data_IF_285641459200
#
_entry.id   IF_285641459200
#
_cell.length_a   1.000
_cell.length_b   1.000
_cell.length_c   1.000
_cell.angle_alpha   90.00
_cell.angle_beta   90.00
_cell.angle_gamma   90.00
#
_symmetry.space_group_name_H-M   'P 1'
#
loop_
_entity.id
_entity.type
_entity.pdbx_description
1 polymer ?
#
# COMPACT_ATOMS: atom_id res chain seq x y z
N UNK A 1 -2.23 -33.70 -7.23
CA UNK A 1 -1.77 -32.48 -8.20
C UNK A 1 -1.68 -31.05 -7.59
N UNK A 2 -0.56 -30.25 -7.51
CA UNK A 2 -0.83 -28.92 -7.24
C UNK A 2 -1.79 -27.63 -8.42
N UNK A 3 -2.76 -27.34 -7.95
CA UNK A 3 -3.71 -26.67 -9.04
C UNK A 3 -2.89 -25.08 -8.98
N UNK A 4 -2.75 -24.06 -9.64
CA UNK A 4 -2.34 -22.67 -9.72
C UNK A 4 -3.45 -22.21 -10.10
N UNK A 5 -3.58 -21.08 -8.68
CA UNK A 5 -4.39 -19.89 -8.88
C UNK A 5 -5.06 -19.37 -10.25
N UNK A 6 -5.52 -19.56 -10.88
CA UNK A 6 -5.83 -19.15 -12.11
C UNK A 6 -6.40 -17.55 -12.08
N UNK A 7 -6.83 -16.91 -11.12
CA UNK A 7 -7.68 -15.83 -10.89
C UNK A 7 -6.28 -15.23 -11.47
N UNK A 8 -4.51 -15.32 -11.71
CA UNK A 8 -3.79 -14.76 -11.79
C UNK A 8 -3.99 -14.60 -13.15
N UNK A 9 -4.34 -15.44 -13.88
CA UNK A 9 -4.64 -15.09 -15.51
C UNK A 9 -5.43 -13.74 -15.61
N UNK A 10 -6.19 -13.50 -14.77
CA UNK A 10 -7.09 -12.04 -15.10
C UNK A 10 -6.19 -10.92 -14.33
N UNK A 11 -4.90 -10.90 -14.29
CA UNK A 11 -4.14 -9.96 -14.30
C UNK A 11 -3.84 -9.16 -15.60
N UNK A 12 -3.97 -7.87 -15.26
CA UNK A 12 -3.17 -7.34 -16.94
C UNK A 12 -2.01 -7.69 -16.84
N UNK A 13 -1.09 -8.14 -18.05
CA UNK A 13 0.28 -8.84 -18.34
C UNK A 13 1.23 -7.40 -18.37
N UNK A 14 2.02 -7.25 -17.67
CA UNK A 14 2.73 -6.38 -17.51
C UNK A 14 2.46 -4.92 -16.55
N UNK A 15 3.42 -5.60 -15.50
CA UNK A 15 3.14 -4.54 -14.10
C UNK A 15 3.45 -2.52 -14.82
N UNK A 16 2.91 -2.07 -14.20
CA UNK A 16 2.77 -0.33 -14.96
C UNK A 16 4.01 0.19 -14.36
N UNK A 17 4.77 -0.16 -13.50
CA UNK A 17 6.18 0.43 -13.31
C UNK A 17 7.63 -0.20 -13.90
N UNK A 18 7.59 -1.73 -14.11
CA UNK A 18 8.75 -1.84 -14.90
C UNK A 18 8.46 -1.11 -16.71
N UNK A 19 7.33 -1.09 -16.98
CA UNK A 19 6.97 -0.90 -18.19
C UNK A 19 7.24 0.83 -18.43
N UNK A 20 6.50 1.44 -17.54
CA UNK A 20 7.29 2.99 -17.46
C UNK A 20 8.62 2.94 -17.94
N UNK A 21 9.49 2.43 -16.78
CA UNK A 21 11.06 2.25 -16.75
C UNK A 21 11.48 2.00 -18.16
N UNK A 22 11.00 0.96 -18.53
CA UNK A 22 12.21 0.41 -19.72
C UNK A 22 11.42 1.28 -20.88
N UNK A 23 10.12 2.27 -20.98
CA UNK A 23 10.41 3.38 -21.87
C UNK A 23 11.44 4.73 -21.55
N UNK A 24 11.17 4.78 -20.33
CA UNK A 24 12.15 5.78 -19.52
C UNK A 24 13.27 5.71 -19.95
N UNK A 25 13.99 4.47 -20.36
CA UNK A 25 15.52 3.88 -20.31
C UNK A 25 15.53 4.14 -21.74
N UNK A 26 14.64 3.74 -22.97
CA UNK A 26 14.84 3.34 -24.23
C UNK A 26 14.51 5.31 -24.71
N UNK A 27 13.88 5.93 -24.42
CA UNK A 27 13.84 7.87 -24.61
C UNK A 27 15.04 7.96 -24.07
N UNK A 28 15.81 7.94 -23.05
CA UNK A 28 16.94 8.17 -22.45
C UNK A 28 18.05 8.35 -23.38
N UNK A 29 18.05 6.75 -23.83
CA UNK A 29 18.88 6.32 -24.97
C UNK A 29 18.95 6.92 -26.00
N UNK A 30 18.03 7.33 -26.56
CA UNK A 30 17.81 7.41 -27.97
C UNK A 30 17.85 9.49 -27.97
N UNK A 31 17.54 9.47 -26.47
CA UNK A 31 17.58 11.11 -26.71
C UNK A 31 18.47 11.53 -25.74
N UNK A 32 20.30 11.77 -25.46
CA UNK A 32 21.15 11.79 -24.53
C UNK A 32 21.51 13.13 -24.15
N UNK A 33 20.54 14.18 -25.05
CA UNK A 33 20.49 15.57 -24.31
C UNK A 33 19.36 16.02 -23.67
N UNK A 34 18.71 14.87 -23.24
CA UNK A 34 16.91 15.42 -22.69
C UNK A 34 17.02 15.19 -21.55
N UNK A 35 16.63 15.68 -20.41
CA UNK A 35 16.44 15.51 -19.32
C UNK A 35 14.88 15.03 -19.03
N UNK A 36 14.46 14.15 -18.52
CA UNK A 36 13.67 13.46 -18.04
C UNK A 36 12.86 13.40 -16.75
N UNK A 37 11.84 14.37 -16.36
CA UNK A 37 10.92 14.61 -15.42
C UNK A 37 10.18 13.66 -15.05
N UNK A 38 10.37 12.92 -14.18
CA UNK A 38 9.71 11.89 -13.41
C UNK A 38 8.41 12.18 -12.80
N UNK A 39 6.99 12.29 -13.15
CA UNK A 39 6.02 12.66 -12.08
C UNK A 39 4.81 11.75 -11.73
N UNK A 40 5.35 10.41 -12.50
CA UNK A 40 4.59 9.30 -12.38
C UNK A 40 4.40 7.94 -11.46
N UNK A 41 5.35 8.45 -10.38
CA UNK A 41 5.54 7.57 -9.27
C UNK A 41 5.76 8.49 -7.84
N UNK A 42 4.42 8.17 -7.04
CA UNK A 42 4.88 9.14 -5.72
C UNK A 42 5.95 8.01 -5.05
N UNK A 43 7.13 8.91 -5.11
CA UNK A 43 8.38 8.05 -4.21
C UNK A 43 8.89 9.50 -3.27
N UNK A 44 9.78 8.53 -2.12
CA UNK A 44 10.28 9.94 -1.43
C UNK A 44 11.53 10.18 -1.77
N UNK A 45 11.65 11.87 -1.90
CA UNK A 45 12.51 12.58 -2.66
C UNK A 45 13.46 13.08 -1.71
N UNK A 46 13.53 13.16 -0.24
CA UNK A 46 14.14 13.91 0.31
C UNK A 46 14.73 12.28 1.70
N UNK A 47 16.00 12.56 2.14
CA UNK A 47 16.57 11.79 3.10
C UNK A 47 16.02 11.52 4.23
N UNK A 48 16.00 10.54 4.86
CA UNK A 48 15.54 10.38 6.53
C UNK A 48 15.94 11.30 7.23
N UNK A 49 15.22 12.21 7.74
CA UNK A 49 15.79 12.90 9.21
C UNK A 49 16.47 12.94 9.92
N UNK A 50 17.45 13.54 10.43
CA UNK A 50 18.55 13.41 11.66
C UNK A 50 18.07 12.42 12.96
N UNK A 51 16.67 12.77 13.20
CA UNK A 51 15.84 12.49 14.42
C UNK A 51 15.57 11.01 14.15
N UNK A 52 15.21 10.79 12.71
CA UNK A 52 14.61 9.26 12.83
C UNK A 52 16.12 8.47 12.29
N UNK A 53 17.21 8.77 12.00
CA UNK A 53 18.36 8.01 12.06
C UNK A 53 18.84 7.91 13.15
N UNK A 54 19.01 8.65 14.26
CA UNK A 54 19.48 8.87 15.71
C UNK A 54 18.56 7.81 16.34
N UNK A 55 17.37 7.85 16.24
CA UNK A 55 16.34 6.93 17.24
C UNK A 55 16.38 5.69 16.50
N UNK A 56 16.81 5.00 15.33
CA UNK A 56 17.00 4.11 14.64
C UNK A 56 17.98 3.39 15.36
N UNK A 57 19.26 3.97 15.11
CA UNK A 57 20.63 4.24 15.47
C UNK A 57 20.51 3.26 17.33
N UNK A 58 19.82 4.36 18.19
CA UNK A 58 19.77 4.11 19.67
C UNK A 58 19.00 2.82 20.38
N UNK A 59 17.59 2.56 18.97
CA UNK A 59 17.50 1.30 18.99
C UNK A 59 18.08 0.09 18.31
N UNK A 60 18.80 0.07 17.41
CA UNK A 60 19.62 -1.38 16.89
C UNK A 60 20.92 -1.36 18.24
N UNK A 61 21.40 -0.19 18.60
CA UNK A 61 22.04 -0.35 19.93
C UNK A 61 21.91 -1.05 21.34
N UNK A 62 20.35 -0.76 21.82
CA UNK A 62 19.78 -1.23 22.66
C UNK A 62 19.33 -2.76 22.29
N UNK A 63 19.46 -3.45 21.19
CA UNK A 63 18.74 -4.64 20.68
C UNK A 63 20.59 -5.55 20.62
N UNK A 64 21.21 -4.75 20.32
CA UNK A 64 22.40 -5.33 20.88
C UNK A 64 23.29 -5.99 22.54
N UNK A 65 22.05 -5.26 23.13
CA UNK A 65 22.43 -5.85 24.67
C UNK A 65 21.21 -7.24 25.49
N UNK A 66 21.91 -7.64 26.46
CA UNK A 66 20.85 -8.18 27.30
C UNK A 66 20.01 -7.91 27.88
N UNK A 67 20.00 -6.82 27.96
CA UNK A 67 18.43 -5.90 28.26
C UNK A 67 17.96 -5.62 27.54
N UNK A 68 18.38 -4.91 26.18
CA UNK A 68 17.53 -4.39 25.36
C UNK A 68 17.19 -5.58 24.32
N UNK A 69 17.74 -6.24 24.41
CA UNK A 69 16.83 -7.00 23.32
C UNK A 69 15.50 -7.27 23.60
N UNK A 70 15.00 -7.26 22.29
CA UNK A 70 13.66 -7.87 21.97
C UNK A 70 13.12 -9.28 20.97
N UNK A 71 12.10 -9.84 21.56
CA UNK A 71 11.89 -11.06 20.59
C UNK A 71 10.28 -10.59 20.42
N UNK A 72 9.89 -11.71 19.89
CA UNK A 72 8.19 -11.49 19.93
C UNK A 72 7.67 -10.42 20.54
N UNK A 73 7.14 -9.21 19.75
CA UNK A 73 6.34 -8.62 20.49
C UNK A 73 4.88 -8.51 20.49
N UNK A 74 4.06 -7.71 20.84
CA UNK A 74 2.27 -7.81 20.81
C UNK A 74 2.11 -8.21 19.80
N UNK A 75 0.70 -8.86 19.54
CA UNK A 75 0.35 -9.49 17.83
C UNK A 75 -0.17 -7.77 17.15
N UNK A 76 -0.83 -7.07 18.12
CA UNK A 76 -1.16 -5.67 17.39
C UNK A 76 0.08 -4.55 17.70
N UNK A 77 1.07 -5.15 18.32
CA UNK A 77 2.27 -3.53 18.45
C UNK A 77 1.95 -3.26 19.42
N UNK A 78 3.46 -2.63 19.93
CA UNK A 78 3.58 -2.17 21.11
C UNK A 78 2.50 -0.85 21.77
N UNK A 79 2.13 -1.11 22.62
CA UNK A 79 1.14 -0.37 23.36
C UNK A 79 1.58 0.76 23.23
N UNK A 80 2.91 1.14 23.43
CA UNK A 80 3.17 2.17 23.61
C UNK A 80 3.37 3.19 22.52
N UNK A 81 3.39 2.55 21.33
CA UNK A 81 3.48 2.99 20.12
C UNK A 81 1.56 3.18 19.86
N UNK A 82 0.94 2.58 19.94
CA UNK A 82 -0.43 2.49 19.67
C UNK A 82 -0.72 3.62 20.34
N UNK A 83 -0.79 3.62 21.51
CA UNK A 83 -0.86 5.08 22.34
C UNK A 83 0.04 6.40 22.07
N UNK A 84 0.90 6.33 20.80
CA UNK A 84 1.49 7.51 20.53
C UNK A 84 0.60 7.65 19.65
N UNK A 85 0.07 6.85 18.21
CA UNK A 85 -0.39 7.01 17.01
C UNK A 85 -1.51 7.09 17.49
N UNK A 86 -2.06 6.93 18.12
CA UNK A 86 -3.89 7.14 18.83
C UNK A 86 -3.75 9.17 19.06
N UNK A 87 -2.83 9.15 19.88
CA UNK A 87 -2.52 10.32 20.31
C UNK A 87 -2.09 11.33 19.27
N UNK A 88 -0.92 11.35 18.45
CA UNK A 88 -0.46 12.27 17.69
C UNK A 88 -1.15 12.21 16.46
N UNK A 89 -2.20 11.20 15.51
CA UNK A 89 -1.99 10.81 14.32
C UNK A 89 -3.61 11.25 14.99
N UNK A 90 -4.51 10.95 15.42
CA UNK A 90 -5.94 10.81 15.86
C UNK A 90 -6.67 11.60 16.65
N UNK A 91 -6.31 11.83 17.59
CA UNK A 91 -7.00 12.27 19.00
C UNK A 91 -6.29 14.09 18.44
N UNK A 92 -5.36 14.74 18.35
CA UNK A 92 -4.64 15.28 17.99
C UNK A 92 -5.63 16.40 17.12
N UNK A 93 -5.69 15.61 16.19
CA UNK A 93 -7.00 15.90 15.02
C UNK A 93 -8.10 15.78 15.24
N UNK A 94 -9.01 16.04 16.55
CA UNK A 94 -10.38 15.40 16.21
C UNK A 94 -10.99 14.33 15.97
N UNK A 95 -9.89 13.38 15.96
CA UNK A 95 -10.72 11.64 15.90
C UNK A 95 -10.30 11.08 17.41
N UNK A 96 -11.61 10.63 17.29
CA UNK A 96 -11.47 9.53 18.67
C UNK A 96 -10.88 8.13 18.41
N UNK A 97 -9.61 7.68 18.68
CA UNK A 97 -9.30 6.34 18.22
C UNK A 97 -8.72 5.53 19.47
N UNK A 98 -9.12 4.39 19.96
CA UNK A 98 -8.68 3.86 21.12
C UNK A 98 -6.61 3.36 20.57
N UNK A 99 -6.02 3.12 21.17
CA UNK A 99 -5.20 2.56 20.83
C UNK A 99 -5.13 0.92 21.06
N UNK A 100 -6.61 0.26 21.33
CA UNK A 100 -6.85 -0.88 21.00
C UNK A 100 -7.60 -1.41 19.87
N UNK A 101 -8.02 0.04 18.95
CA UNK A 101 -8.16 -0.30 17.56
C UNK A 101 -7.26 0.01 16.74
N UNK A 102 -5.96 -0.13 17.15
CA UNK A 102 -4.79 0.10 16.69
C UNK A 102 -4.02 -1.38 16.13
N UNK A 103 -3.56 -1.66 15.09
CA UNK A 103 -2.40 -2.73 14.90
C UNK A 103 -1.74 -2.15 13.99
N UNK A 104 -0.57 -2.44 14.64
CA UNK A 104 0.79 -1.91 13.67
C UNK A 104 1.24 -3.14 12.70
N UNK A 105 1.22 -2.91 11.43
CA UNK A 105 1.93 -3.88 10.91
C UNK A 105 3.20 -3.26 9.91
N UNK A 106 3.29 -4.31 8.87
CA UNK A 106 4.16 -3.77 7.77
C UNK A 106 4.30 -2.83 6.46
N UNK A 107 3.12 -2.05 6.87
CA UNK A 107 2.26 -1.61 5.58
C UNK A 107 0.52 -1.52 4.86
N UNK A 108 0.17 -0.44 4.86
CA UNK A 108 -0.73 -0.74 4.21
C UNK A 108 -1.23 -1.82 2.84
N UNK A 109 -0.04 -1.92 2.27
CA UNK A 109 -0.47 -2.48 0.97
C UNK A 109 -0.44 -4.14 1.58
N UNK A 110 0.33 -4.58 2.29
CA UNK A 110 -0.06 -5.79 3.23
C UNK A 110 -1.49 -6.15 3.69
N UNK A 111 -1.83 -4.99 4.65
CA UNK A 111 -3.37 -4.60 5.53
C UNK A 111 -4.08 -5.24 4.21
N UNK A 112 -4.10 -4.08 3.19
CA UNK A 112 -5.13 -4.16 2.33
C UNK A 112 -5.21 -5.76 1.51
N UNK A 113 -4.53 -6.08 2.00
CA UNK A 113 -4.25 -7.90 1.08
C UNK A 113 -5.01 -8.65 2.60
N UNK A 114 -4.48 -8.58 3.49
CA UNK A 114 -4.73 -9.55 4.64
C UNK A 114 -5.93 -9.42 5.58
N UNK A 115 -6.60 -8.23 5.02
CA UNK A 115 -7.66 -8.21 5.86
C UNK A 115 -9.23 -8.59 4.54
N UNK A 116 -9.13 -9.15 3.49
CA UNK A 116 -9.59 -10.01 2.79
C UNK A 116 -9.71 -11.37 3.30
N UNK A 117 -9.00 -11.72 4.23
CA UNK A 117 -9.19 -13.23 5.09
C UNK A 117 -10.05 -13.36 5.76
N UNK A 118 -10.54 -11.98 6.43
CA UNK A 118 -11.35 -12.12 7.37
C UNK A 118 -12.45 -11.22 6.68
N UNK A 119 -13.05 -11.38 5.42
CA UNK A 119 -14.28 -10.79 4.99
C UNK A 119 -14.59 -11.73 4.04
N UNK A 120 -16.18 -11.81 4.12
CA UNK A 120 -16.44 -12.75 3.14
C UNK A 120 -16.49 -12.44 1.75
N UNK A 121 -16.58 -13.42 0.91
CA UNK A 121 -16.41 -13.39 -0.77
C UNK A 121 -17.53 -12.79 -1.39
N UNK A 122 -18.67 -12.64 -1.16
CA UNK A 122 -19.75 -11.51 -1.68
C UNK A 122 -20.09 -10.20 -1.35
N UNK A 123 -18.80 -9.70 -0.86
CA UNK A 123 -18.64 -8.59 -0.73
C UNK A 123 -18.19 -7.56 -1.77
N UNK A 124 -19.08 -6.57 -2.09
CA UNK A 124 -18.49 -5.55 -2.93
C UNK A 124 -17.81 -4.51 -2.85
N UNK A 125 -16.68 -4.76 -3.30
CA UNK A 125 -15.58 -3.81 -3.12
C UNK A 125 -15.56 -2.49 -3.54
N UNK A 126 -15.36 -1.32 -3.61
CA UNK A 126 -15.15 -0.06 -3.84
C UNK A 126 -13.84 0.51 -3.70
N UNK A 127 -13.35 0.88 -5.31
CA UNK A 127 -12.17 1.79 -5.27
C UNK A 127 -12.51 2.89 -5.88
N UNK A 128 -11.25 3.99 -5.72
CA UNK A 128 -11.40 4.67 -6.47
C UNK A 128 -10.80 4.49 -7.79
N UNK A 129 -11.38 5.59 -8.52
CA UNK A 129 -10.77 5.90 -9.84
C UNK A 129 -10.34 6.90 -10.79
N UNK A 130 -8.77 7.67 -10.86
CA UNK A 130 -7.60 6.53 -10.21
C UNK A 130 -7.21 5.71 -9.29
N UNK A 131 -7.06 4.87 -9.00
CA UNK A 131 -6.53 3.93 -7.62
C UNK A 131 -5.14 3.39 -8.05
N UNK A 132 -4.17 3.29 -6.96
CA UNK A 132 -3.02 2.55 -6.77
C UNK A 132 -3.17 0.88 -7.40
N UNK A 133 -2.91 0.11 -7.89
CA UNK A 133 -3.73 -0.87 -8.63
C UNK A 133 -2.97 -2.16 -8.04
N UNK A 134 -2.57 -2.04 -7.17
CA UNK A 134 -2.50 -2.94 -5.90
C UNK A 134 -3.71 -3.42 -5.32
N UNK A 135 -4.52 -2.29 -5.06
CA UNK A 135 -5.85 -2.47 -4.53
C UNK A 135 -6.93 -3.19 -5.45
N UNK A 136 -6.66 -3.37 -6.21
CA UNK A 136 -7.33 -3.78 -7.67
C UNK A 136 -6.91 -5.44 -7.75
N UNK A 137 -4.95 -4.81 -7.98
CA UNK A 137 -4.91 -6.47 -8.18
C UNK A 137 -5.00 -7.28 -7.11
N UNK A 138 -4.85 -7.32 -5.67
CA UNK A 138 -5.00 -7.67 -4.41
C UNK A 138 -6.25 -8.82 -4.44
N UNK A 139 -7.61 -8.01 -5.16
CA UNK A 139 -8.50 -8.70 -5.02
C UNK A 139 -9.20 -9.41 -5.98
N UNK A 140 -8.45 -9.22 -7.32
CA UNK A 140 -8.40 -10.31 -8.31
C UNK A 140 -7.57 -11.50 -7.53
N UNK A 141 -6.49 -11.53 -6.83
CA UNK A 141 -5.89 -12.61 -6.86
C UNK A 141 -6.59 -13.43 -6.00
N UNK A 142 -7.22 -12.48 -4.77
CA UNK A 142 -7.89 -13.32 -4.28
C UNK A 142 -9.27 -14.15 -4.68
N UNK A 143 -9.73 -13.67 -6.02
CA UNK A 143 -10.95 -14.20 -6.83
C UNK A 143 -12.20 -13.15 -6.56
N UNK A 144 -11.74 -12.21 -5.74
CA UNK A 144 -13.28 -11.35 -5.51
C UNK A 144 -13.80 -10.26 -6.34
N UNK A 145 -13.25 -10.36 -7.93
CA UNK A 145 -13.77 -8.98 -8.71
C UNK A 145 -14.76 -9.79 -9.89
N UNK A 146 -14.89 -10.80 -10.18
CA UNK A 146 -15.64 -11.75 -11.12
C UNK A 146 -15.15 -11.58 -12.20
N UNK A 147 -15.30 -11.29 -13.35
CA UNK A 147 -15.02 -11.57 -14.66
C UNK A 147 -14.23 -10.29 -15.05
N UNK A 148 -13.07 -10.31 -16.10
CA UNK A 148 -12.89 -8.69 -16.65
C UNK A 148 -13.50 -8.46 -17.61
N UNK A 149 -13.68 -7.11 -17.43
CA UNK A 149 -14.68 -6.58 -18.84
C UNK A 149 -14.18 -6.10 -19.79
N UNK A 150 -14.64 -5.42 -20.69
CA UNK A 150 -14.32 -5.43 -22.53
C UNK A 150 -13.52 -4.34 -22.17
N UNK A 151 -13.91 -3.19 -21.28
CA UNK A 151 -13.17 -1.97 -20.80
C UNK A 151 -11.81 -2.06 -19.88
N UNK A 152 -11.52 -2.95 -19.58
CA UNK A 152 -10.15 -3.78 -18.64
C UNK A 152 -10.70 -3.59 -17.31
N UNK A 153 -11.95 -2.90 -16.81
CA UNK A 153 -12.42 -3.57 -15.41
C UNK A 153 -13.11 -4.47 -15.28
N UNK A 154 -13.36 -4.46 -14.04
CA UNK A 154 -13.94 -6.05 -12.87
C UNK A 154 -15.24 -5.69 -13.02
N UNK A 155 -15.90 -6.76 -12.89
CA UNK A 155 -17.85 -7.15 -12.57
C UNK A 155 -17.92 -6.63 -11.58
N UNK A 156 -17.62 -7.05 -10.54
CA UNK A 156 -17.77 -6.96 -9.33
C UNK A 156 -17.05 -5.46 -8.24
N UNK A 157 -16.16 -5.05 -8.82
CA UNK A 157 -15.65 -3.82 -8.45
C UNK A 157 -16.51 -2.61 -8.98
N UNK A 158 -16.86 -1.76 -7.53
CA UNK A 158 -17.46 -0.77 -7.50
C UNK A 158 -16.44 0.63 -8.10
N UNK A 159 -16.18 0.76 -9.15
CA UNK A 159 -15.33 2.29 -9.52
C UNK A 159 -15.97 3.68 -8.93
N UNK A 160 -15.57 4.03 -8.27
CA UNK A 160 -15.83 5.73 -7.39
C UNK A 160 -15.17 6.91 -8.15
N UNK A 161 -15.00 7.12 -9.50
CA UNK A 161 -14.92 8.41 -9.94
C UNK A 161 -14.18 9.39 -9.45
N UNK A 162 -12.74 9.59 -9.78
CA UNK A 162 -12.49 11.30 -8.99
C UNK A 162 -11.97 11.88 -10.18
N UNK A 163 -12.67 13.19 -10.81
CA UNK A 163 -12.58 14.00 -11.47
C UNK A 163 -13.02 15.62 -10.49
N UNK A 164 -13.17 16.39 -11.67
CA UNK A 164 -13.32 17.78 -11.66
C UNK A 164 -14.79 18.06 -11.23
N UNK A 165 -16.13 17.18 -11.60
CA UNK A 165 -16.99 17.42 -11.46
C UNK A 165 -17.34 16.73 -10.31
N UNK A 166 -16.98 15.91 -9.17
CA UNK A 166 -17.03 15.66 -7.84
C UNK A 166 -15.94 16.29 -6.88
N UNK A 167 -15.20 17.21 -7.61
CA UNK A 167 -13.87 18.00 -6.84
C UNK A 167 -13.07 17.08 -6.51
N UNK A 168 -12.49 16.15 -7.14
CA UNK A 168 -11.59 14.97 -6.58
C UNK A 168 -11.96 14.50 -5.43
N UNK A 169 -13.16 14.26 -4.92
CA UNK A 169 -13.67 13.70 -3.85
C UNK A 169 -14.67 12.35 -4.06
N UNK A 170 -14.27 10.59 -3.85
CA UNK A 170 -15.34 9.85 -3.87
C UNK A 170 -16.51 9.73 -3.15
#
# INVERSE_FOLDING_TARGET
MVQVNENYLKLKAGYLFPEISKRVSKYTQANKSSEVIKLGIGDVTEPLPNVCINAMTKALNEMGTNNGFKGYGPEQGYKWLREKISLNDFTSRGCQISPEEIFVSDGSKCDSSNILDILGEDNLIAVTDPVYPVYVDSNVMAGRTGETLQDGTYQVLLYLAINEDNNFLP
#
